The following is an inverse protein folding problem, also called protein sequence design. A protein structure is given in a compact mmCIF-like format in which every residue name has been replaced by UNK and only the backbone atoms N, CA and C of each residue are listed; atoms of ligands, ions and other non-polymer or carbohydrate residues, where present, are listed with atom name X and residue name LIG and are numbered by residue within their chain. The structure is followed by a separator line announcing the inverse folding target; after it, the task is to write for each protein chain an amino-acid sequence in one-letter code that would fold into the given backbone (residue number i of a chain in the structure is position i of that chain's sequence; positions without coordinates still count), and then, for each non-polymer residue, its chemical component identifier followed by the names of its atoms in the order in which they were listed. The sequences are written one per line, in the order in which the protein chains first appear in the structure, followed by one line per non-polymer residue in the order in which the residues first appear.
data_IF_206137705144
#
_entry.id   IF_206137705144
#
_cell.length_a   1.000
_cell.length_b   1.000
_cell.length_c   1.000
_cell.angle_alpha   90.00
_cell.angle_beta   90.00
_cell.angle_gamma   90.00
#
_symmetry.space_group_name_H-M   'P 1'
#
loop_
_entity.id
_entity.type
_entity.pdbx_description
1 polymer ?
#
# COMPACT_ATOMS: atom_id res chain seq x y z
N UNK A 1 24.18 67.50 13.58
CA UNK A 1 24.22 66.65 12.38
C UNK A 1 24.88 65.28 12.21
N UNK A 2 24.34 64.52 13.11
CA UNK A 2 25.06 62.88 12.81
C UNK A 2 24.29 62.17 11.83
N UNK A 3 25.00 61.17 10.95
CA UNK A 3 24.65 61.09 9.83
C UNK A 3 23.90 59.29 10.38
N UNK A 4 23.16 58.81 9.88
CA UNK A 4 22.47 57.39 10.51
C UNK A 4 23.01 56.53 9.46
N UNK A 5 23.83 56.06 10.06
CA UNK A 5 24.25 54.13 9.25
C UNK A 5 23.49 52.58 9.41
N UNK A 6 22.40 53.08 8.14
CA UNK A 6 21.89 51.81 8.40
C UNK A 6 21.90 50.74 7.99
N UNK A 7 22.15 49.66 8.82
CA UNK A 7 22.96 48.04 8.93
C UNK A 7 22.16 47.27 7.94
N UNK A 8 22.12 46.58 6.83
CA UNK A 8 21.67 45.84 6.44
C UNK A 8 20.98 44.34 7.33
N UNK A 9 19.39 44.28 7.66
CA UNK A 9 19.00 43.63 7.80
C UNK A 9 18.90 42.22 7.16
N UNK A 10 20.03 41.37 7.07
CA UNK A 10 19.84 40.06 6.33
C UNK A 10 18.75 38.99 6.96
N UNK A 11 17.34 39.31 7.04
CA UNK A 11 17.00 38.24 6.74
C UNK A 11 17.62 36.93 5.94
N UNK A 12 18.53 36.06 6.24
CA UNK A 12 18.25 34.87 5.55
C UNK A 12 17.33 34.18 5.90
N UNK A 13 16.20 33.65 4.49
CA UNK A 13 15.52 32.73 4.35
C UNK A 13 16.19 31.80 4.45
N UNK A 14 16.38 30.52 5.49
CA UNK A 14 16.61 29.36 5.68
C UNK A 14 15.73 28.70 4.29
N UNK A 15 16.35 28.61 2.87
CA UNK A 15 15.78 27.42 2.19
C UNK A 15 16.05 26.28 2.73
N UNK A 16 14.57 25.72 3.41
CA UNK A 16 14.24 24.64 4.10
C UNK A 16 14.43 23.76 2.47
N UNK A 17 15.51 22.82 2.43
CA UNK A 17 16.15 22.01 1.40
C UNK A 17 14.58 20.76 1.11
N UNK A 18 14.09 21.27 0.28
CA UNK A 18 12.53 20.50 -0.16
C UNK A 18 13.09 18.99 -0.61
N UNK A 19 14.21 18.66 -0.64
CA UNK A 19 15.01 17.22 -0.69
C UNK A 19 15.12 16.07 0.59
N UNK A 20 14.21 15.39 0.12
CA UNK A 20 14.17 14.21 0.83
C UNK A 20 15.94 13.71 0.80
N UNK A 21 15.97 12.62 2.07
CA UNK A 21 17.03 12.13 2.04
C UNK A 21 16.48 10.52 2.61
N UNK A 22 16.72 9.49 0.95
CA UNK A 22 16.68 8.34 1.32
C UNK A 22 16.68 7.52 1.03
N UNK A 23 17.09 6.19 2.02
CA UNK A 23 18.31 5.17 2.19
C UNK A 23 17.22 4.06 1.96
N UNK A 24 15.89 3.74 1.73
CA UNK A 24 15.07 3.05 0.97
C UNK A 24 13.81 2.88 1.09
N UNK A 25 13.07 2.10 -0.01
CA UNK A 25 11.76 2.39 -0.25
C UNK A 25 11.05 1.22 0.21
N UNK A 26 9.53 1.42 0.63
CA UNK A 26 8.86 -0.02 1.52
C UNK A 26 7.56 0.06 0.82
N UNK A 27 7.78 -0.70 0.18
CA UNK A 27 6.05 -0.98 -0.47
C UNK A 27 5.07 -2.18 0.23
N UNK A 28 4.31 -1.16 -0.15
CA UNK A 28 2.57 -2.42 0.34
C UNK A 28 2.81 -2.97 -0.93
N UNK A 29 1.56 -4.27 -0.92
CA UNK A 29 2.23 -5.77 -1.93
C UNK A 29 0.18 -5.17 -2.37
N UNK A 30 -0.64 -5.69 -2.07
CA UNK A 30 -2.17 -5.32 -2.17
C UNK A 30 -2.46 -3.89 -2.49
N UNK A 31 -2.74 -4.22 -3.83
CA UNK A 31 -3.37 -2.34 -4.14
C UNK A 31 -2.28 -1.75 -4.41
N UNK A 32 -1.10 -2.09 -3.63
CA UNK A 32 -0.24 -0.97 -4.24
C UNK A 32 0.87 -1.32 -5.60
N UNK A 33 1.48 -2.40 -5.41
CA UNK A 33 1.62 -3.18 -6.75
C UNK A 33 1.28 -3.71 -7.55
N UNK A 34 0.26 -4.90 -6.59
CA UNK A 34 -0.73 -5.73 -7.65
C UNK A 34 -1.88 -5.13 -7.58
N UNK A 35 -2.89 -5.24 -8.93
CA UNK A 35 -4.39 -4.82 -8.56
C UNK A 35 -5.15 -6.21 -8.26
N UNK A 36 -5.08 -6.94 -6.59
CA UNK A 36 -5.78 -7.53 -6.29
C UNK A 36 -6.83 -7.47 -5.64
N UNK A 37 -7.15 -5.94 -5.51
CA UNK A 37 -8.11 -5.71 -4.57
C UNK A 37 -9.45 -6.01 -5.90
N UNK A 38 -9.26 -5.22 -7.07
CA UNK A 38 -9.96 -6.25 -8.05
C UNK A 38 -10.38 -7.34 -8.10
N UNK A 39 -9.37 -8.26 -8.13
CA UNK A 39 -9.80 -9.94 -7.88
C UNK A 39 -10.40 -10.30 -7.09
N UNK A 40 -9.99 -9.65 -6.07
CA UNK A 40 -11.25 -10.03 -4.39
C UNK A 40 -12.62 -9.49 -4.61
N UNK A 41 -12.58 -8.41 -5.32
CA UNK A 41 -14.17 -7.83 -5.68
C UNK A 41 -14.91 -8.65 -6.86
N UNK A 42 -14.40 -9.11 -7.79
CA UNK A 42 -14.91 -9.83 -8.97
C UNK A 42 -15.40 -11.32 -8.40
N UNK A 43 -14.52 -11.88 -7.39
CA UNK A 43 -14.38 -13.09 -7.17
C UNK A 43 -15.60 -13.09 -6.17
N UNK A 44 -15.63 -12.40 -4.91
CA UNK A 44 -16.96 -12.01 -4.03
C UNK A 44 -17.77 -11.64 -4.96
N UNK A 45 -18.27 -11.20 -5.67
CA UNK A 45 -19.36 -10.40 -6.62
C UNK A 45 -19.87 -11.59 -7.74
N UNK A 46 -18.81 -12.68 -8.41
CA UNK A 46 -19.61 -14.14 -8.74
C UNK A 46 -19.79 -15.29 -8.23
N UNK A 47 -19.42 -15.23 -6.86
CA UNK A 47 -19.33 -15.71 -6.09
C UNK A 47 -20.98 -16.07 -5.01
N UNK A 48 -21.51 -14.84 -5.13
CA UNK A 48 -22.54 -14.46 -4.47
C UNK A 48 -23.77 -14.96 -5.58
N UNK A 49 -23.07 -13.96 -6.62
CA UNK A 49 -24.01 -14.24 -7.72
C UNK A 49 -24.53 -15.97 -8.30
N UNK A 50 -23.35 -16.94 -8.16
CA UNK A 50 -23.49 -18.20 -8.42
C UNK A 50 -24.41 -18.92 -7.09
N UNK A 51 -24.33 -18.21 -6.04
CA UNK A 51 -24.97 -19.04 -4.86
C UNK A 51 -26.30 -18.24 -5.09
N UNK A 52 -26.85 -17.79 -6.13
CA UNK A 52 -28.32 -17.12 -6.18
C UNK A 52 -28.79 -16.16 -5.34
N UNK A 53 -27.65 -14.92 -4.80
CA UNK A 53 -27.69 -13.75 -4.66
C UNK A 53 -27.45 -12.63 -5.23
N UNK A 54 -28.06 -12.35 -6.40
CA UNK A 54 -27.89 -11.19 -7.31
C UNK A 54 -28.58 -9.94 -7.26
N UNK A 55 -29.34 -9.91 -6.38
CA UNK A 55 -29.98 -8.20 -5.55
C UNK A 55 -28.90 -7.38 -4.77
N UNK A 56 -28.11 -5.80 -5.78
CA UNK A 56 -27.40 -4.57 -4.99
C UNK A 56 -25.84 -5.33 -4.63
N UNK A 57 -25.55 -6.83 -5.60
CA UNK A 57 -24.36 -7.75 -4.70
C UNK A 57 -23.24 -7.09 -5.19
N UNK A 58 -22.94 -5.82 -6.03
CA UNK A 58 -21.81 -5.43 -6.47
C UNK A 58 -21.61 -3.96 -5.47
N UNK A 59 -22.90 -3.23 -4.90
CA UNK A 59 -22.81 -2.14 -4.35
C UNK A 59 -22.37 -2.86 -2.87
N UNK A 60 -23.14 -3.75 -2.19
CA UNK A 60 -22.62 -4.53 -0.92
C UNK A 60 -21.07 -5.02 -1.03
N UNK A 61 -20.86 -5.98 -2.21
CA UNK A 61 -19.36 -5.67 -1.87
C UNK A 61 -18.12 -4.79 -2.19
N UNK A 62 -18.64 -4.08 -2.87
CA UNK A 62 -17.91 -2.27 -3.13
C UNK A 62 -17.69 -2.07 -1.12
N UNK A 63 -19.01 -2.30 0.06
CA UNK A 63 -19.05 -1.69 0.49
C UNK A 63 -17.75 -2.26 1.88
N UNK A 64 -17.32 -3.42 1.22
CA UNK A 64 -16.78 -4.64 2.42
C UNK A 64 -15.23 -4.12 1.91
N UNK A 65 -14.66 -3.65 0.80
CA UNK A 65 -13.40 -2.84 -0.12
C UNK A 65 -12.69 -2.83 1.49
N UNK A 66 -11.48 -3.49 1.15
CA UNK A 66 -10.61 -2.39 2.82
C UNK A 66 -10.66 -3.18 4.02
N UNK A 67 -12.16 -3.53 4.30
CA UNK A 67 -12.52 -4.58 5.46
C UNK A 67 -11.77 -5.86 5.62
N UNK A 68 -11.23 -5.87 6.88
CA UNK A 68 -10.94 -7.35 7.27
C UNK A 68 -11.81 -8.42 7.38
N UNK A 69 -11.76 -9.71 6.85
CA UNK A 69 -12.43 -10.97 6.33
C UNK A 69 -13.63 -10.94 7.38
N UNK A 70 -13.58 -10.94 9.09
CA UNK A 70 -14.35 -11.33 9.35
C UNK A 70 -15.50 -10.43 9.60
N UNK A 71 -15.08 -8.97 9.22
CA UNK A 71 -16.28 -7.61 9.02
C UNK A 71 -17.12 -8.02 7.80
N UNK A 72 -16.71 -8.84 6.97
CA UNK A 72 -17.28 -8.70 5.63
C UNK A 72 -18.08 -10.26 5.90
N UNK A 73 -17.63 -10.65 6.68
CA UNK A 73 -18.96 -12.35 6.69
C UNK A 73 -19.47 -11.83 7.34
N UNK A 74 -19.50 -10.63 8.84
CA UNK A 74 -20.53 -10.43 9.31
C UNK A 74 -21.50 -9.03 8.63
N UNK A 75 -21.36 -8.58 7.93
CA UNK A 75 -21.91 -7.79 7.20
C UNK A 75 -22.87 -8.60 5.59
N UNK A 76 -22.43 -9.94 5.38
CA UNK A 76 -23.22 -10.38 4.55
C UNK A 76 -24.24 -11.28 5.70
N UNK A 77 -23.77 -11.99 6.53
CA UNK A 77 -24.84 -12.49 7.87
C UNK A 77 -25.65 -11.57 8.28
N UNK A 78 -25.09 -10.09 8.18
CA UNK A 78 -26.28 -9.36 8.74
C UNK A 78 -27.46 -8.98 7.32
N UNK A 79 -26.84 -8.94 6.46
CA UNK A 79 -27.90 -8.65 5.02
C UNK A 79 -28.81 -9.60 4.56
N UNK A 80 -28.40 -10.89 5.06
CA UNK A 80 -29.06 -12.09 4.43
C UNK A 80 -29.41 -13.17 5.19
N UNK A 81 -29.15 -12.90 6.38
CA UNK A 81 -29.51 -13.64 7.77
C UNK A 81 -29.10 -14.63 8.02
N UNK A 82 -28.78 -15.23 9.24
CA UNK A 82 -28.35 -16.42 9.64
C UNK A 82 -28.29 -17.69 9.15
N UNK A 83 -29.18 -17.94 8.29
CA UNK A 83 -29.21 -19.15 7.09
C UNK A 83 -28.03 -19.04 6.17
N UNK A 84 -27.98 -17.41 5.87
CA UNK A 84 -26.95 -17.52 5.02
C UNK A 84 -25.64 -18.86 4.58
N UNK A 85 -25.45 -19.17 3.23
CA UNK A 85 -24.30 -20.50 3.02
C UNK A 85 -23.46 -19.84 3.20
N UNK A 86 -22.44 -19.35 4.54
CA UNK A 86 -21.56 -18.79 4.13
C UNK A 86 -19.93 -19.53 3.97
N UNK A 87 -20.09 -20.62 4.34
CA UNK A 87 -19.11 -21.59 3.86
C UNK A 87 -19.08 -22.11 2.34
N UNK A 88 -20.23 -21.82 1.69
CA UNK A 88 -20.49 -22.07 0.47
C UNK A 88 -19.98 -21.05 -0.19
N UNK A 89 -20.65 -19.91 -0.22
CA UNK A 89 -20.13 -18.80 -0.80
C UNK A 89 -18.56 -18.67 -0.83
N UNK A 90 -18.00 -19.33 0.23
CA UNK A 90 -16.38 -19.08 0.93
C UNK A 90 -15.88 -19.68 -0.20
N UNK A 91 -15.86 -20.55 -0.42
CA UNK A 91 -15.80 -21.92 -1.10
C UNK A 91 -15.50 -21.73 -2.66
N UNK A 92 -16.79 -21.16 -3.22
CA UNK A 92 -17.16 -20.35 -3.92
C UNK A 92 -16.13 -19.37 -4.41
N UNK A 93 -16.15 -18.18 -4.06
CA UNK A 93 -15.00 -16.90 -3.65
C UNK A 93 -13.37 -17.23 -3.76
N UNK A 94 -13.17 -18.46 -2.74
CA UNK A 94 -11.66 -19.29 -2.82
C UNK A 94 -11.36 -19.68 -4.32
N UNK A 95 -12.33 -20.36 -5.15
CA UNK A 95 -11.72 -20.91 -6.77
C UNK A 95 -12.23 -20.29 -7.56
N UNK A 96 -12.83 -19.00 -7.43
CA UNK A 96 -13.21 -17.73 -8.88
C UNK A 96 -11.67 -17.13 -8.65
N UNK A 97 -11.43 -16.43 -7.03
CA UNK A 97 -9.92 -15.47 -7.26
C UNK A 97 -9.17 -16.81 -7.52
N UNK A 98 -8.89 -17.82 -7.25
CA UNK A 98 -7.68 -18.70 -7.39
C UNK A 98 -7.56 -18.86 -9.04
N UNK A 99 -8.99 -18.73 -9.48
CA UNK A 99 -8.78 -19.43 -11.28
C UNK A 99 -7.94 -17.84 -11.76
N UNK A 100 -8.53 -16.70 -11.33
CA UNK A 100 -8.49 -15.55 -11.83
C UNK A 100 -6.65 -15.03 -11.08
N UNK A 101 -6.20 -15.73 -10.11
CA UNK A 101 -4.71 -15.16 -10.37
C UNK A 101 -3.93 -16.48 -10.72
N UNK A 102 -4.54 -17.43 -11.03
CA UNK A 102 -3.59 -18.41 -11.74
C UNK A 102 -3.79 -17.80 -13.51
N UNK A 103 -4.69 -17.19 -14.10
CA UNK A 103 -4.75 -16.56 -14.98
C UNK A 103 -4.19 -15.73 -15.66
N UNK A 104 -4.09 -14.22 -14.72
CA UNK A 104 -2.67 -13.16 -14.31
C UNK A 104 -3.21 -12.65 -13.30
N UNK A 105 -2.08 -12.27 -12.62
CA UNK A 105 -1.83 -11.28 -11.79
C UNK A 105 -1.33 -9.73 -12.05
N UNK A 106 -2.41 -8.89 -12.38
CA UNK A 106 -1.82 -7.64 -13.41
C UNK A 106 -1.12 -6.87 -12.11
N UNK A 107 -0.50 -6.00 -12.27
CA UNK A 107 0.06 -4.66 -11.86
C UNK A 107 -0.55 -3.85 -12.21
N UNK A 108 -0.45 -2.91 -10.77
CA UNK A 108 -0.81 -1.27 -10.44
C UNK A 108 -0.03 -0.35 -11.92
N UNK A 109 -0.55 0.43 -12.37
CA UNK A 109 0.15 1.37 -13.23
C UNK A 109 1.16 2.11 -12.85
N UNK A 110 2.23 2.04 -13.41
CA UNK A 110 3.89 2.35 -13.38
C UNK A 110 4.52 1.56 -12.45
N UNK A 111 3.98 0.27 -11.92
CA UNK A 111 4.82 -0.47 -10.91
C UNK A 111 6.64 -0.80 -11.37
N UNK A 112 6.22 -1.68 -12.52
CA UNK A 112 7.44 -2.13 -13.20
C UNK A 112 8.78 -0.67 -13.44
N UNK A 113 8.17 0.78 -13.76
CA UNK A 113 8.63 1.10 -14.29
C UNK A 113 9.17 2.13 -12.32
N UNK A 114 8.38 2.22 -11.65
CA UNK A 114 8.90 2.38 -10.27
C UNK A 114 9.99 1.47 -9.85
N UNK A 115 9.91 0.33 -10.23
CA UNK A 115 10.90 -1.27 -9.78
C UNK A 115 11.96 -0.46 -10.67
N UNK A 116 11.95 -0.44 -11.73
CA UNK A 116 13.13 -0.35 -12.46
C UNK A 116 13.67 0.74 -12.02
N UNK A 117 13.08 2.48 -11.68
CA UNK A 117 13.87 3.41 -11.54
C UNK A 117 14.70 3.34 -9.90
N UNK A 118 13.72 2.45 -9.32
CA UNK A 118 14.92 2.14 -7.64
C UNK A 118 15.69 1.27 -8.03
N UNK A 119 15.77 0.39 -9.09
CA UNK A 119 17.18 -0.73 -9.25
C UNK A 119 18.16 0.19 -9.73
N UNK A 120 17.51 1.12 -10.95
CA UNK A 120 18.82 2.16 -11.60
C UNK A 120 19.43 3.19 -10.66
N UNK A 121 18.74 3.45 -9.66
CA UNK A 121 19.34 3.82 -8.05
C UNK A 121 19.98 3.37 -7.23
N UNK A 122 20.38 1.89 -7.26
CA UNK A 122 20.46 0.55 -6.23
C UNK A 122 19.64 1.67 -4.81
N UNK A 123 18.77 1.96 -4.84
CA UNK A 123 17.76 1.97 -4.10
C UNK A 123 17.41 0.70 -3.09
N UNK A 124 17.37 0.15 -2.16
CA UNK A 124 17.18 -0.88 -0.94
C UNK A 124 15.80 -0.88 -1.27
N UNK A 125 15.12 -1.67 -1.70
CA UNK A 125 13.51 -1.81 -1.52
C UNK A 125 13.08 -3.43 -0.53
N UNK A 126 11.89 -2.96 0.65
CA UNK A 126 10.93 -4.33 0.82
C UNK A 126 9.60 -4.06 0.54
N UNK A 127 9.12 -5.33 0.49
CA UNK A 127 7.69 -5.19 0.74
C UNK A 127 7.33 -5.55 2.18
N UNK A 128 6.09 -5.07 2.20
CA UNK A 128 6.01 -4.51 3.40
C UNK A 128 3.97 -5.39 3.27
N UNK A 129 3.59 -6.10 3.13
CA UNK A 129 1.94 -6.64 3.45
C UNK A 129 1.67 -7.22 4.42
N UNK A 130 0.37 -7.27 4.56
CA UNK A 130 -0.62 -7.87 5.81
C UNK A 130 -1.05 -9.00 5.17
N UNK A 131 -0.58 -9.36 3.91
CA UNK A 131 -0.76 -10.88 3.46
C UNK A 131 0.04 -11.37 4.19
N UNK A 132 0.07 -13.05 4.42
CA UNK A 132 0.91 -14.09 4.67
C UNK A 132 1.88 -14.23 3.71
N UNK A 133 3.21 -14.99 4.10
CA UNK A 133 4.83 -15.39 3.55
C UNK A 133 4.03 -15.96 2.62
N UNK A 134 3.28 -17.32 2.70
CA UNK A 134 3.32 -18.06 1.50
C UNK A 134 2.17 -17.16 0.77
N UNK A 135 1.34 -16.43 0.87
CA UNK A 135 0.39 -15.75 -0.23
C UNK A 135 1.42 -14.68 -0.96
N UNK A 136 2.11 -13.92 -0.43
CA UNK A 136 3.16 -12.73 -0.70
C UNK A 136 4.16 -13.64 -1.50
N UNK A 137 4.90 -14.90 -1.34
CA UNK A 137 5.78 -15.68 -2.65
C UNK A 137 4.88 -15.69 -3.45
N UNK A 138 3.51 -16.88 -3.42
CA UNK A 138 2.68 -16.78 -5.01
C UNK A 138 2.34 -15.66 -5.88
N UNK A 139 2.29 -14.44 -5.20
CA UNK A 139 1.71 -13.65 -5.84
C UNK A 139 2.76 -13.22 -6.30
N UNK A 140 3.41 -12.55 -6.10
CA UNK A 140 4.72 -11.94 -6.45
C UNK A 140 5.73 -13.07 -7.49
N UNK A 141 5.60 -14.28 -7.61
CA UNK A 141 5.76 -15.16 -8.40
C UNK A 141 4.80 -15.04 -9.69
N UNK A 142 3.59 -15.28 -9.42
CA UNK A 142 2.67 -15.38 -10.61
C UNK A 142 2.71 -14.29 -11.61
N UNK A 143 2.93 -12.58 -10.54
CA UNK A 143 2.68 -11.24 -11.04
C UNK A 143 4.44 -11.15 -11.70
N UNK A 144 5.50 -12.38 -11.54
CA UNK A 144 7.08 -12.32 -12.82
C UNK A 144 8.15 -10.94 -11.76
N UNK A 145 7.48 -10.60 -10.42
CA UNK A 145 8.30 -9.54 -9.89
C UNK A 145 9.05 -10.09 -7.84
N UNK A 146 8.66 -11.60 -7.98
CA UNK A 146 9.48 -11.98 -6.53
C UNK A 146 10.83 -11.74 -7.20
N UNK A 147 11.27 -11.87 -8.01
CA UNK A 147 13.03 -11.73 -7.87
C UNK A 147 13.48 -10.54 -7.72
N UNK A 148 12.70 -9.17 -7.77
CA UNK A 148 13.13 -8.26 -7.49
C UNK A 148 13.63 -7.77 -6.17
N UNK A 149 13.15 -8.45 -4.88
CA UNK A 149 12.61 -8.67 -3.44
C UNK A 149 13.54 -9.41 -2.89
N UNK A 150 15.00 -9.07 -2.44
CA UNK A 150 15.39 -9.81 -1.46
C UNK A 150 15.35 -9.64 0.06
N UNK A 151 13.85 -8.54 0.34
CA UNK A 151 13.32 -8.28 1.94
C UNK A 151 11.93 -8.81 1.65
N UNK A 152 11.24 -9.63 2.46
CA UNK A 152 9.65 -9.34 2.56
C UNK A 152 9.46 -9.62 3.87
N UNK A 153 8.43 -8.24 4.64
CA UNK A 153 7.81 -8.08 5.77
C UNK A 153 6.23 -8.82 5.79
N UNK A 154 6.15 -9.89 6.01
CA UNK A 154 4.70 -10.54 5.99
C UNK A 154 4.05 -10.26 7.46
N UNK A 155 2.84 -10.83 7.43
CA UNK A 155 1.57 -11.50 8.56
C UNK A 155 2.47 -12.25 9.34
N UNK A 156 3.24 -13.21 9.03
CA UNK A 156 3.85 -14.09 9.48
C UNK A 156 4.94 -13.49 10.67
N UNK A 157 5.60 -12.20 10.31
CA UNK A 157 6.79 -11.76 10.37
C UNK A 157 6.37 -11.14 11.88
N UNK A 158 5.26 -11.03 11.97
CA UNK A 158 4.93 -9.60 13.25
C UNK A 158 3.93 -10.65 14.32
N UNK A 159 3.18 -9.32 15.44
CA UNK A 159 3.00 -9.79 16.54
C UNK A 159 1.59 -9.14 15.94
N UNK A 160 1.66 -7.69 15.98
CA UNK A 160 0.68 -7.05 15.01
C UNK A 160 0.38 -6.24 14.27
N UNK A 161 -0.48 -6.63 12.84
CA UNK A 161 -0.25 -6.21 11.74
C UNK A 161 -1.14 -4.64 11.59
N UNK A 162 -1.03 -4.12 10.40
CA UNK A 162 -1.10 -2.68 10.65
C UNK A 162 -2.60 -2.39 10.80
N UNK A 163 -2.82 -1.54 11.63
CA UNK A 163 -2.10 -0.21 12.02
C UNK A 163 -1.11 -0.11 12.72
N UNK A 164 -0.90 -1.16 13.35
CA UNK A 164 0.46 -1.45 13.93
C UNK A 164 1.62 -0.79 12.89
N UNK A 165 2.57 -0.40 13.57
CA UNK A 165 3.96 0.08 12.79
C UNK A 165 4.74 -1.01 12.78
N UNK A 166 4.76 -2.31 13.56
CA UNK A 166 5.22 -3.18 13.68
C UNK A 166 6.14 -3.78 12.30
N UNK A 167 5.25 -3.65 11.16
CA UNK A 167 5.89 -4.41 9.39
C UNK A 167 6.78 -3.47 9.31
N UNK A 168 6.54 -1.92 9.30
CA UNK A 168 7.24 -0.99 8.74
C UNK A 168 8.41 -0.59 9.83
N UNK A 169 8.50 -0.88 10.59
CA UNK A 169 10.01 -0.79 11.92
C UNK A 169 10.76 -2.10 11.87
N UNK A 170 10.11 -3.25 11.18
CA UNK A 170 11.32 -4.12 11.22
C UNK A 170 11.27 -4.15 9.51
N UNK A 171 10.70 -3.53 8.86
CA UNK A 171 11.50 -3.70 7.39
C UNK A 171 12.59 -2.51 7.51
N UNK A 172 12.53 -1.64 7.73
CA UNK A 172 13.63 -0.51 8.22
C UNK A 172 14.86 -1.25 8.98
N UNK A 173 14.50 -2.12 10.07
CA UNK A 173 15.51 -2.77 10.74
C UNK A 173 16.31 -3.77 10.07
N UNK A 174 15.52 -4.60 8.69
CA UNK A 174 16.70 -5.24 7.89
C UNK A 174 16.71 -5.23 6.89
N UNK A 175 16.60 -3.98 6.60
CA UNK A 175 17.32 -3.19 5.00
C UNK A 175 18.65 -2.36 6.50
N UNK A 176 19.11 -2.65 7.15
CA UNK A 176 19.45 -1.38 7.65
C UNK A 176 19.65 -0.05 8.10
N UNK A 177 18.57 0.31 8.05
CA UNK A 177 18.47 1.87 7.91
C UNK A 177 17.43 1.98 9.07
N UNK A 178 16.51 3.67 9.15
CA UNK A 178 15.90 4.21 9.65
C UNK A 178 14.58 4.75 9.29
N UNK A 179 13.65 4.25 9.84
CA UNK A 179 12.38 4.43 9.15
C UNK A 179 12.35 5.95 8.56
N UNK A 180 12.49 6.68 9.41
CA UNK A 180 12.48 8.68 9.31
C UNK A 180 13.46 8.98 8.02
N UNK A 181 14.30 7.93 7.78
CA UNK A 181 14.96 7.86 5.84
C UNK A 181 14.48 6.82 5.08
N UNK A 182 13.16 6.19 5.07
CA UNK A 182 12.57 5.54 4.35
C UNK A 182 11.30 6.51 3.68
N UNK A 183 10.74 5.92 2.39
CA UNK A 183 9.49 6.55 2.14
C UNK A 183 8.79 5.31 1.78
N UNK A 184 7.57 5.16 2.37
CA UNK A 184 6.66 4.19 2.18
C UNK A 184 5.80 4.39 1.41
N UNK A 185 5.09 3.28 0.84
CA UNK A 185 4.02 3.51 -0.63
C UNK A 185 2.44 2.78 0.24
N UNK A 186 1.69 2.98 -0.31
CA UNK A 186 0.48 2.57 0.21
C UNK A 186 -0.53 2.84 -0.47
N UNK A 187 -1.62 1.90 -0.31
CA UNK A 187 -3.20 2.28 -1.40
C UNK A 187 -4.03 2.41 0.19
N UNK A 188 -3.81 2.02 1.66
CA UNK A 188 -4.76 1.60 2.04
C UNK A 188 -4.66 2.27 3.32
N UNK A 189 -6.38 3.54 4.07
CA UNK A 189 -5.81 3.95 5.39
C UNK A 189 -5.18 3.43 6.26
N UNK A 190 -5.03 2.30 6.91
CA UNK A 190 -4.70 1.13 7.86
C UNK A 190 -2.96 1.37 7.91
N UNK A 191 -2.74 1.29 6.34
CA UNK A 191 -1.43 1.27 5.62
C UNK A 191 -0.48 1.84 6.05
N UNK A 192 -0.96 3.38 5.41
CA UNK A 192 -0.76 4.88 5.93
C UNK A 192 -0.40 5.18 7.34
N UNK A 193 -1.23 4.82 8.18
CA UNK A 193 -1.09 4.84 9.35
C UNK A 193 -0.23 4.01 10.23
N UNK A 194 0.15 2.87 9.67
CA UNK A 194 1.28 2.25 10.14
C UNK A 194 2.57 2.72 9.83
N UNK A 195 2.58 3.06 8.36
CA UNK A 195 3.79 3.67 7.87
C UNK A 195 4.71 5.13 8.41
N UNK A 196 3.28 5.88 8.78
CA UNK A 196 3.36 6.58 9.29
C UNK A 196 3.44 6.96 10.93
N UNK A 197 2.82 6.06 11.91
CA UNK A 197 3.43 5.60 13.25
C UNK A 197 4.98 5.33 13.19
N UNK A 198 5.41 4.38 12.26
CA UNK A 198 6.79 3.92 12.18
C UNK A 198 7.53 5.10 12.19
N UNK A 199 7.49 6.47 11.55
CA UNK A 199 7.93 7.80 11.17
C UNK A 199 8.61 7.74 9.63
N UNK A 200 7.72 6.65 8.71
CA UNK A 200 8.37 7.14 7.47
C UNK A 200 7.82 8.30 6.67
N UNK A 201 8.58 8.32 5.41
CA UNK A 201 7.45 9.33 4.83
C UNK A 201 6.49 8.56 3.58
N UNK A 202 5.67 9.06 4.08
CA UNK A 202 4.48 8.14 3.56
C UNK A 202 3.87 8.89 2.59
N UNK A 203 3.45 8.01 1.11
CA UNK A 203 2.98 8.18 -0.07
C UNK A 203 1.56 7.62 -0.38
N UNK A 204 0.58 7.60 -0.29
CA UNK A 204 -0.24 6.74 -0.63
C UNK A 204 -0.81 7.19 -1.75
N UNK A 205 -0.97 5.64 -2.83
CA UNK A 205 -1.94 5.76 -3.95
C UNK A 205 -3.18 5.28 -3.91
N UNK A 206 -3.83 5.29 -3.75
CA UNK A 206 -5.30 4.81 -3.40
C UNK A 206 -5.79 4.27 -4.32
N UNK A 207 -6.47 3.04 -3.96
CA UNK A 207 -6.91 1.92 -4.47
C UNK A 207 -8.27 2.01 -4.77
N UNK A 208 -8.90 1.20 -4.49
CA UNK A 208 -10.89 1.30 -4.46
C UNK A 208 -11.32 2.25 -3.36
N UNK A 209 -10.63 2.34 -1.86
CA UNK A 209 -11.07 3.18 -1.15
C UNK A 209 -10.36 4.42 -0.97
N UNK A 210 -11.08 5.31 -1.04
CA UNK A 210 -10.66 6.56 -1.01
C UNK A 210 -10.04 6.92 0.48
N UNK A 211 -8.74 7.79 0.31
CA UNK A 211 -8.11 8.15 1.95
C UNK A 211 -9.29 8.74 2.54
N UNK A 212 -9.48 8.78 3.85
CA UNK A 212 -9.86 9.59 4.67
C UNK A 212 -9.44 11.18 5.28
N UNK A 213 -9.97 11.76 5.25
CA UNK A 213 -8.94 13.48 5.74
C UNK A 213 -7.95 13.24 6.95
N UNK A 214 -8.08 12.12 8.10
CA UNK A 214 -6.95 11.72 8.78
C UNK A 214 -5.91 11.02 8.22
N UNK A 215 -5.92 9.98 7.85
CA UNK A 215 -5.05 9.75 6.33
C UNK A 215 -4.59 11.00 5.61
N UNK A 216 -5.08 11.64 5.27
CA UNK A 216 -4.55 12.84 4.45
C UNK A 216 -3.45 13.46 5.03
N UNK A 217 -3.91 13.51 6.68
CA UNK A 217 -2.73 14.95 7.34
C UNK A 217 -1.60 13.64 7.50
N UNK A 218 -1.60 12.60 7.24
CA UNK A 218 -0.80 11.94 7.57
C UNK A 218 0.56 11.39 6.27
N UNK A 219 -0.08 11.57 5.33
CA UNK A 219 1.03 11.41 4.15
C UNK A 219 1.37 12.67 3.49
N UNK A 220 2.94 12.72 2.96
CA UNK A 220 3.38 13.51 2.18
C UNK A 220 2.98 13.93 1.10
N UNK A 221 2.43 13.18 0.27
CA UNK A 221 1.35 12.95 -1.08
C UNK A 221 0.57 11.71 -0.63
N UNK A 222 -0.62 12.13 -1.51
CA UNK A 222 -1.48 11.01 -2.06
C UNK A 222 -1.03 11.43 -3.66
N UNK A 223 -0.97 10.35 -4.23
CA UNK A 223 -0.89 10.17 -5.61
C UNK A 223 -1.68 9.29 -6.49
N UNK A 224 -1.78 9.75 -7.91
CA UNK A 224 -2.95 9.16 -8.56
C UNK A 224 -2.13 7.56 -8.82
N UNK A 225 -1.02 7.49 -9.23
CA UNK A 225 -0.26 5.75 -9.69
C UNK A 225 0.85 5.86 -9.26
N UNK A 226 1.65 4.87 -9.86
CA UNK A 226 3.11 4.82 -9.27
C UNK A 226 3.95 5.50 -10.44
N UNK A 227 3.99 5.62 -11.19
CA UNK A 227 4.33 7.06 -12.59
C UNK A 227 4.76 7.99 -11.39
N UNK A 228 3.59 8.45 -10.64
CA UNK A 228 3.71 10.41 -9.96
C UNK A 228 4.53 9.71 -8.72
N UNK A 229 4.57 8.48 -8.26
CA UNK A 229 5.75 7.71 -6.93
C UNK A 229 7.24 8.48 -7.62
N UNK A 230 7.57 7.90 -8.51
CA UNK A 230 8.23 7.54 -9.03
C UNK A 230 8.87 9.56 -9.56
N UNK A 231 8.13 9.99 -10.20
CA UNK A 231 8.47 11.35 -10.43
C UNK A 231 8.96 12.31 -9.18
N UNK A 232 7.81 12.07 -8.72
CA UNK A 232 8.02 12.81 -6.60
C UNK A 232 9.45 12.37 -6.28
N UNK A 233 9.98 11.12 -6.37
CA UNK A 233 11.19 10.61 -5.71
C UNK A 233 12.20 11.06 -6.23
N UNK A 234 12.22 11.30 -7.64
CA UNK A 234 13.38 12.24 -8.19
C UNK A 234 13.05 13.31 -8.29
N UNK A 235 12.37 13.96 -8.15
CA UNK A 235 12.14 15.99 -8.01
C UNK A 235 12.80 16.09 -6.71
N UNK A 236 12.07 15.00 -5.62
CA UNK A 236 12.63 15.62 -4.31
C UNK A 236 14.25 14.94 -3.88
N UNK A 237 14.62 14.33 -4.99
CA UNK A 237 16.10 13.90 -4.84
C UNK A 237 16.73 12.91 -3.85
N UNK A 238 15.19 12.06 -4.06
CA UNK A 238 15.38 10.86 -3.17
C UNK A 238 16.69 10.06 -3.42
N UNK A 239 17.45 10.02 -4.83
CA UNK A 239 18.38 9.05 -5.28
C UNK A 239 19.45 9.97 -5.07
N UNK A 240 20.37 10.03 -4.78
CA UNK A 240 21.37 10.81 -4.23
C UNK A 240 22.42 10.61 -5.63
N UNK A 241 22.40 11.45 -6.15
CA UNK A 241 23.49 11.89 -7.75
C UNK A 241 24.67 12.43 -6.94
#
# INVERSE_FOLDING_TARGET
MPAETGGPTGHGEREVSDRWHVDAVLLDMDGTLLDTEKVYFDSLVAALNGCGYTDDVAALCHSMVGLPGPVCEAMLLDRYGAAFPLAEVNRAFIVHRDRMFDAALPLKSGAIELLDGLAAAACPIAIVTSSSRRTTERHLAIAGIRERFDTLLTLDDVTHGKPDPELYLKAAARLGVTPPACVAVEDSNHGVAAAHAAGAITLMVPDMAPPLEETRGKCAAVLPDLHAVLALLRERGAFGC
#
